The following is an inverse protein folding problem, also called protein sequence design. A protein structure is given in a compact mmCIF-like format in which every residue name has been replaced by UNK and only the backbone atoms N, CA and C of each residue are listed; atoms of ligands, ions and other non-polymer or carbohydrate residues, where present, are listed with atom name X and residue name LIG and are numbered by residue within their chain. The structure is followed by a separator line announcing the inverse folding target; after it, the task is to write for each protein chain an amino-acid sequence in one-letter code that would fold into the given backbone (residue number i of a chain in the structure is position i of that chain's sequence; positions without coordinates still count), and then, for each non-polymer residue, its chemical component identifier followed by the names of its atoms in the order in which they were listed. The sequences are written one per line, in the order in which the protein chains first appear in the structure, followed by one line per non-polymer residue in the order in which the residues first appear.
data_IF_205297078345
#
_entry.id   IF_205297078345
#
_cell.length_a   1.000
_cell.length_b   1.000
_cell.length_c   1.000
_cell.angle_alpha   90.00
_cell.angle_beta   90.00
_cell.angle_gamma   90.00
#
_symmetry.space_group_name_H-M   'P 1'
#
loop_
_entity.id
_entity.type
_entity.pdbx_description
1 polymer ?
#
# COMPACT_ATOMS: atom_id res chain seq x y z
N UNK A 1 -51.34 18.39 -27.43
CA UNK A 1 -51.16 18.22 -25.84
C UNK A 1 -49.95 18.27 -25.79
N UNK A 2 -49.09 19.55 -25.18
CA UNK A 2 -49.06 19.90 -23.87
C UNK A 2 -47.99 19.72 -23.02
N UNK A 3 -46.96 20.94 -22.53
CA UNK A 3 -45.84 20.53 -21.77
C UNK A 3 -45.80 20.27 -20.37
N UNK A 4 -45.13 19.64 -19.29
CA UNK A 4 -44.82 19.66 -18.78
C UNK A 4 -42.88 19.71 -18.25
N UNK A 5 -42.56 20.70 -18.35
CA UNK A 5 -40.96 20.75 -18.01
C UNK A 5 -41.09 21.15 -15.76
N UNK A 6 -40.26 20.36 -15.91
CA UNK A 6 -40.00 20.76 -14.15
C UNK A 6 -38.32 21.15 -14.23
N UNK A 7 -38.47 22.12 -13.59
CA UNK A 7 -37.73 23.14 -13.43
C UNK A 7 -36.96 23.12 -12.14
N UNK A 8 -36.23 23.61 -11.41
CA UNK A 8 -35.15 23.58 -10.13
C UNK A 8 -35.05 22.53 -8.94
N UNK A 9 -34.38 22.94 -8.03
CA UNK A 9 -33.79 24.08 -7.82
C UNK A 9 -32.29 23.81 -8.16
N UNK A 10 -31.30 25.01 -8.49
CA UNK A 10 -30.11 24.83 -8.10
C UNK A 10 -29.41 25.05 -6.43
N UNK A 11 -28.85 24.34 -6.13
CA UNK A 11 -27.73 24.37 -4.42
C UNK A 11 -26.88 25.18 -4.85
N UNK A 12 -26.80 26.48 -4.39
CA UNK A 12 -25.78 27.58 -4.28
C UNK A 12 -24.96 26.94 -2.57
N UNK A 13 -23.53 26.26 -2.72
CA UNK A 13 -23.15 26.20 -1.82
C UNK A 13 -21.99 27.01 -1.35
N UNK A 14 -22.51 28.10 -0.62
CA UNK A 14 -21.67 29.27 -0.34
C UNK A 14 -20.35 28.64 0.41
N UNK A 15 -19.10 28.09 0.41
CA UNK A 15 -17.81 27.90 1.45
C UNK A 15 -17.23 29.04 1.93
N UNK A 16 -17.79 29.75 3.05
CA UNK A 16 -16.91 30.80 3.77
C UNK A 16 -15.42 29.62 4.16
N UNK A 17 -14.50 30.37 3.42
CA UNK A 17 -13.48 30.14 4.18
C UNK A 17 -12.57 30.75 4.97
N UNK A 18 -12.12 30.01 5.90
CA UNK A 18 -11.91 31.25 7.32
C UNK A 18 -10.13 30.09 7.19
N UNK A 19 -9.31 31.56 6.78
CA UNK A 19 -8.24 31.47 7.40
C UNK A 19 -7.46 31.18 8.47
N UNK A 20 -7.39 30.26 9.14
CA UNK A 20 -6.65 30.37 10.73
C UNK A 20 -5.20 30.21 10.60
N UNK A 21 -4.74 31.48 10.34
CA UNK A 21 -3.43 31.62 11.13
C UNK A 21 -2.86 31.02 12.09
N UNK A 22 -2.37 30.11 11.83
CA UNK A 22 -1.25 29.57 12.95
C UNK A 22 0.36 30.15 13.46
N UNK A 23 -0.02 31.18 14.64
CA UNK A 23 1.31 31.59 14.85
C UNK A 23 2.20 30.14 15.65
N UNK A 24 3.17 30.19 14.76
CA UNK A 24 4.13 29.93 15.78
C UNK A 24 4.78 29.74 16.67
N UNK A 25 4.95 29.33 17.60
CA UNK A 25 5.23 29.30 19.19
C UNK A 25 7.08 29.53 18.99
N UNK A 26 7.71 29.81 18.92
CA UNK A 26 8.99 29.77 18.92
C UNK A 26 9.59 29.29 20.51
N UNK A 27 9.62 27.86 20.85
CA UNK A 27 10.39 27.58 22.33
C UNK A 27 11.56 28.20 22.15
N UNK A 28 11.91 28.93 23.32
CA UNK A 28 13.48 28.99 23.39
C UNK A 28 13.77 27.75 24.36
N UNK A 29 15.23 27.51 23.87
CA UNK A 29 16.19 26.72 24.58
C UNK A 29 16.39 25.31 24.87
N UNK A 30 17.13 24.44 24.07
CA UNK A 30 17.51 23.65 24.94
C UNK A 30 19.18 23.68 24.67
N UNK A 31 20.01 23.18 26.09
CA UNK A 31 21.10 23.38 25.91
C UNK A 31 21.47 22.26 25.33
N UNK A 32 23.30 22.50 25.05
CA UNK A 32 23.94 21.67 23.81
C UNK A 32 24.47 20.69 24.91
N UNK A 33 23.70 19.12 24.70
CA UNK A 33 23.95 17.77 25.26
C UNK A 33 25.14 17.49 24.45
N UNK A 34 26.52 16.83 25.44
CA UNK A 34 27.49 16.82 25.06
C UNK A 34 27.97 15.58 23.83
N UNK A 35 28.61 15.34 22.69
CA UNK A 35 28.79 14.37 21.47
C UNK A 35 28.65 12.99 22.95
N UNK A 36 28.00 11.86 22.62
CA UNK A 36 28.63 10.71 22.88
C UNK A 36 29.41 9.56 22.08
N UNK A 37 30.31 8.93 22.64
CA UNK A 37 31.98 8.65 21.90
C UNK A 37 31.94 7.78 20.95
N UNK A 38 32.36 8.02 19.78
CA UNK A 38 32.34 6.92 19.17
C UNK A 38 32.37 5.44 19.34
N UNK A 39 30.65 4.61 19.03
CA UNK A 39 30.95 3.62 18.96
C UNK A 39 31.04 2.82 17.12
N UNK A 40 32.24 2.67 17.24
CA UNK A 40 32.68 1.61 15.48
C UNK A 40 31.22 0.74 15.87
N UNK A 41 30.27 0.90 14.98
CA UNK A 41 29.27 -0.06 15.04
C UNK A 41 30.07 -0.84 13.75
N UNK A 42 30.30 -1.77 14.16
CA UNK A 42 31.24 -2.83 12.95
C UNK A 42 29.79 -3.35 12.35
N UNK A 43 29.81 -2.86 11.09
CA UNK A 43 28.97 -3.52 9.91
C UNK A 43 28.66 -4.82 9.76
N UNK A 44 28.06 -5.92 10.56
CA UNK A 44 27.15 -6.85 9.74
C UNK A 44 27.75 -6.99 8.25
N UNK A 45 27.94 -8.02 7.95
CA UNK A 45 27.76 -8.17 6.16
C UNK A 45 26.55 -8.63 6.08
N UNK A 46 25.87 -6.96 5.14
CA UNK A 46 24.70 -7.33 5.03
C UNK A 46 24.55 -8.86 4.05
N UNK A 47 23.11 -9.55 4.50
CA UNK A 47 22.59 -10.80 4.05
C UNK A 47 23.24 -10.78 2.41
N UNK A 48 23.73 -11.36 2.18
CA UNK A 48 23.91 -11.66 0.48
C UNK A 48 22.51 -11.52 -0.14
N UNK A 49 22.29 -11.21 -1.82
CA UNK A 49 21.17 -11.53 -1.73
C UNK A 49 20.78 -12.88 -1.93
N UNK A 50 19.42 -12.87 -1.76
CA UNK A 50 18.68 -14.42 -1.76
C UNK A 50 18.60 -15.05 -2.88
N UNK A 51 19.68 -15.87 -3.64
CA UNK A 51 19.46 -16.27 -4.98
C UNK A 51 18.01 -15.97 -4.75
N UNK A 52 17.33 -15.74 -5.79
CA UNK A 52 15.98 -16.19 -6.10
C UNK A 52 16.07 -17.17 -6.72
N UNK A 53 15.15 -18.47 -6.32
CA UNK A 53 14.77 -19.62 -6.43
C UNK A 53 13.96 -19.63 -7.65
N UNK A 54 14.04 -19.80 -8.75
CA UNK A 54 13.09 -19.77 -9.84
C UNK A 54 11.73 -20.36 -9.54
N UNK A 55 10.83 -20.00 -9.72
CA UNK A 55 9.00 -20.26 -9.73
C UNK A 55 9.27 -21.42 -10.33
N UNK A 56 8.89 -22.03 -10.68
CA UNK A 56 8.04 -23.20 -11.33
C UNK A 56 7.36 -22.63 -12.32
N UNK A 57 6.69 -23.04 -13.59
CA UNK A 57 5.43 -22.87 -14.46
C UNK A 57 4.46 -22.83 -14.03
N UNK A 58 3.76 -21.75 -14.36
CA UNK A 58 2.09 -21.60 -13.27
C UNK A 58 2.16 -20.97 -12.31
N UNK A 59 3.15 -20.78 -11.45
CA UNK A 59 3.55 -19.95 -9.84
C UNK A 59 2.94 -18.59 -10.54
N UNK A 60 2.66 -17.98 -9.57
CA UNK A 60 2.20 -16.83 -9.18
C UNK A 60 3.12 -15.75 -7.66
N UNK A 61 3.67 -15.02 -8.31
CA UNK A 61 4.54 -14.30 -6.84
C UNK A 61 4.28 -12.75 -7.09
N UNK A 62 3.87 -12.56 -6.05
CA UNK A 62 3.31 -10.96 -6.04
C UNK A 62 4.09 -10.31 -4.84
N UNK A 63 4.98 -9.58 -4.77
CA UNK A 63 5.92 -8.92 -3.78
C UNK A 63 5.28 -7.74 -3.95
N UNK A 64 5.01 -6.75 -2.66
CA UNK A 64 4.41 -5.28 -2.21
C UNK A 64 5.17 -5.03 -1.20
N UNK A 65 5.02 -3.69 -1.38
CA UNK A 65 5.81 -2.66 -0.33
C UNK A 65 4.77 -2.39 0.01
N UNK A 66 4.72 -2.30 2.19
CA UNK A 66 3.23 -2.26 2.40
C UNK A 66 3.44 -0.50 2.87
N UNK A 67 2.57 -0.22 3.35
CA UNK A 67 2.18 1.48 3.74
C UNK A 67 1.15 1.17 4.92
N UNK A 68 1.80 2.88 5.57
CA UNK A 68 1.11 3.38 6.84
C UNK A 68 -0.16 4.24 6.57
N UNK A 69 -1.28 4.17 6.18
CA UNK A 69 -2.46 4.71 5.95
C UNK A 69 -3.55 5.13 6.84
N UNK A 70 -2.79 5.15 8.20
CA UNK A 70 -3.78 5.56 9.60
C UNK A 70 -3.85 6.80 8.70
N UNK A 71 -3.41 7.79 8.66
CA UNK A 71 -3.82 9.44 8.97
C UNK A 71 -2.97 10.31 7.41
N UNK A 72 -2.60 9.40 6.22
CA UNK A 72 -2.32 9.50 4.76
C UNK A 72 -3.42 10.24 4.06
N UNK A 73 -3.23 11.52 2.92
CA UNK A 73 -3.79 12.25 2.79
C UNK A 73 -4.01 11.01 1.51
N UNK A 74 -5.42 11.68 1.15
CA UNK A 74 -6.24 10.07 0.10
C UNK A 74 -5.17 10.54 -1.42
N UNK A 75 -5.24 9.31 -1.82
CA UNK A 75 -4.15 8.98 -2.61
C UNK A 75 -2.57 9.05 -2.40
N UNK A 76 -2.20 9.09 -1.42
CA UNK A 76 -0.65 9.13 -1.19
C UNK A 76 -0.39 8.01 -0.01
N UNK A 77 0.09 6.94 0.25
CA UNK A 77 0.78 5.93 0.72
C UNK A 77 1.64 6.75 1.87
N UNK A 78 2.01 6.86 2.80
CA UNK A 78 2.52 7.35 3.96
C UNK A 78 3.27 6.38 4.59
N UNK A 79 4.77 5.95 5.28
CA UNK A 79 5.29 5.33 5.85
C UNK A 79 5.37 3.75 5.29
N UNK A 80 6.70 3.42 5.06
CA UNK A 80 7.15 1.88 4.39
C UNK A 80 7.13 1.33 5.80
N UNK A 81 6.01 0.24 5.44
CA UNK A 81 5.97 -0.51 6.78
C UNK A 81 6.64 -2.28 6.38
N UNK A 82 7.71 -1.87 5.52
CA UNK A 82 8.46 -3.60 4.64
C UNK A 82 7.78 -3.99 3.39
N UNK A 83 8.40 -5.06 2.98
CA UNK A 83 8.22 -5.90 1.95
C UNK A 83 7.07 -6.82 1.77
N UNK A 84 6.28 -7.56 1.55
CA UNK A 84 5.69 -8.95 1.51
C UNK A 84 5.65 -9.33 0.90
N UNK A 85 5.90 -10.66 0.62
CA UNK A 85 5.52 -11.65 -0.78
C UNK A 85 4.68 -12.66 -0.55
N UNK A 86 3.75 -12.92 -1.86
CA UNK A 86 2.63 -14.08 -1.39
C UNK A 86 3.51 -15.08 -2.39
N UNK A 87 3.21 -15.95 -2.42
CA UNK A 87 3.07 -17.17 -3.42
C UNK A 87 1.92 -18.14 -3.62
N UNK A 88 1.54 -18.20 -4.80
CA UNK A 88 0.40 -18.80 -5.09
C UNK A 88 0.39 -19.88 -6.27
N UNK A 89 -0.29 -20.84 -5.73
CA UNK A 89 -0.16 -21.98 -7.22
C UNK A 89 -1.55 -21.61 -7.99
N UNK A 90 -1.30 -21.94 -9.10
CA UNK A 90 -2.38 -21.85 -10.02
C UNK A 90 -3.33 -22.31 -9.77
N UNK A 91 -4.52 -21.55 -9.83
CA UNK A 91 -6.35 -21.81 -9.28
C UNK A 91 -6.33 -21.37 -8.11
N UNK A 92 -5.04 -20.89 -7.20
CA UNK A 92 -5.27 -20.51 -5.44
C UNK A 92 -5.17 -19.25 -6.03
N UNK A 93 -6.65 -18.67 -4.71
CA UNK A 93 -6.24 -17.27 -4.06
C UNK A 93 -5.77 -17.03 -2.82
N UNK A 94 -5.94 -15.77 -2.14
CA UNK A 94 -5.32 -14.95 -0.80
C UNK A 94 -6.29 -14.49 -0.60
N UNK A 95 -7.52 -14.03 0.43
CA UNK A 95 -8.31 -13.17 0.51
C UNK A 95 -7.60 -12.63 1.81
N UNK A 96 -7.26 -11.16 2.04
CA UNK A 96 -6.87 -10.28 2.91
C UNK A 96 -8.14 -9.44 3.70
N UNK A 97 -7.57 -10.04 5.21
CA UNK A 97 -9.14 -8.69 6.27
C UNK A 97 -8.19 -7.27 6.51
N UNK A 98 -9.31 -7.05 5.40
CA UNK A 98 -9.00 -5.33 5.31
C UNK A 98 -9.55 -4.46 6.49
N UNK A 99 -9.43 -4.65 7.75
CA UNK A 99 -9.10 -4.27 8.88
C UNK A 99 -8.45 -3.48 9.82
N UNK A 100 -9.04 -2.25 9.79
CA UNK A 100 -8.21 -1.17 10.43
C UNK A 100 -7.41 -1.38 11.60
N UNK A 101 -7.82 -2.47 12.10
CA UNK A 101 -6.91 -2.69 13.45
C UNK A 101 -5.88 -4.09 13.03
N UNK A 102 -6.27 -4.22 11.75
CA UNK A 102 -5.08 -4.91 10.93
C UNK A 102 -3.93 -4.81 9.91
N UNK A 103 -4.14 -3.30 9.95
CA UNK A 103 -3.34 -2.29 9.06
C UNK A 103 -1.78 -2.40 8.93
N UNK A 104 -1.48 -2.58 10.53
CA UNK A 104 -0.24 -2.92 10.86
C UNK A 104 0.34 -3.88 10.77
N UNK A 105 -0.50 -5.24 10.80
CA UNK A 105 0.07 -6.17 11.53
C UNK A 105 0.69 -7.21 10.22
N UNK A 106 1.60 -7.58 9.88
CA UNK A 106 2.66 -8.42 9.10
C UNK A 106 1.44 -10.00 8.68
N UNK A 107 1.60 -10.37 7.97
CA UNK A 107 1.13 -11.69 7.17
C UNK A 107 2.03 -12.68 7.86
N UNK A 108 0.78 -13.66 8.29
CA UNK A 108 1.77 -14.88 9.32
C UNK A 108 1.68 -16.16 9.19
N UNK A 109 1.36 -16.31 7.65
CA UNK A 109 1.17 -17.68 6.79
C UNK A 109 0.20 -18.11 6.51
N UNK A 110 -0.77 -17.46 7.79
CA UNK A 110 -1.96 -17.75 7.63
C UNK A 110 -3.44 -17.28 7.36
N UNK A 111 -3.06 -16.16 8.11
CA UNK A 111 -3.67 -14.94 8.24
C UNK A 111 -3.34 -13.90 6.98
N UNK A 112 -3.95 -13.17 5.96
CA UNK A 112 -3.49 -12.28 5.37
C UNK A 112 -3.83 -10.89 5.87
N UNK A 113 -2.96 -9.84 6.22
CA UNK A 113 -4.13 -8.71 6.61
C UNK A 113 -3.92 -7.48 5.91
N UNK A 114 -4.83 -7.05 5.54
CA UNK A 114 -4.96 -6.23 3.64
C UNK A 114 -4.28 -4.96 4.33
N UNK A 115 -3.21 -5.17 3.60
CA UNK A 115 -2.15 -3.53 3.53
C UNK A 115 -2.54 -2.90 2.20
N UNK A 116 -2.15 -1.29 2.80
CA UNK A 116 -2.30 -0.49 1.76
C UNK A 116 -0.78 -0.93 1.21
N UNK A 117 -0.84 -0.89 -0.33
CA UNK A 117 -0.26 -1.63 -0.98
C UNK A 117 0.50 -0.24 -2.01
N UNK A 118 1.55 0.81 -1.53
CA UNK A 118 2.37 0.95 -2.82
C UNK A 118 3.10 0.99 -3.69
N UNK A 119 3.94 -0.42 -3.84
CA UNK A 119 4.34 -0.74 -5.00
C UNK A 119 3.78 -2.01 -5.07
N UNK A 120 3.52 -2.52 -6.06
CA UNK A 120 3.25 -4.19 -6.58
C UNK A 120 3.91 -4.40 -7.62
N UNK A 121 4.69 -5.49 -7.24
CA UNK A 121 5.81 -6.15 -8.49
C UNK A 121 5.36 -7.62 -8.61
N UNK A 122 5.00 -8.19 -9.63
CA UNK A 122 4.45 -9.49 -10.31
C UNK A 122 6.03 -10.28 -11.04
N UNK A 123 6.78 -10.85 -9.69
CA UNK A 123 7.92 -11.58 -10.05
C UNK A 123 7.85 -13.10 -9.96
N UNK A 124 6.71 -13.67 -10.62
CA UNK A 124 6.07 -14.54 -11.45
C UNK A 124 5.78 -14.79 -12.91
N UNK A 125 5.75 -15.77 -13.17
CA UNK A 125 5.61 -16.36 -14.64
C UNK A 125 4.46 -16.54 -15.06
N UNK A 126 2.94 -15.83 -14.25
CA UNK A 126 2.07 -16.07 -14.87
C UNK A 126 1.13 -14.58 -14.30
N UNK A 127 -0.14 -14.46 -14.93
CA UNK A 127 -0.80 -12.88 -14.55
C UNK A 127 -1.29 -13.42 -13.08
N UNK A 128 -1.33 -12.31 -12.30
CA UNK A 128 -1.64 -11.71 -10.90
C UNK A 128 -2.96 -10.81 -11.23
N UNK A 129 -4.11 -11.32 -10.51
CA UNK A 129 -5.22 -10.45 -10.42
C UNK A 129 -5.43 -9.98 -8.82
N UNK A 130 -5.41 -8.55 -8.89
CA UNK A 130 -5.39 -7.97 -7.29
C UNK A 130 -6.89 -7.52 -7.30
N UNK A 131 -7.22 -7.70 -6.80
CA UNK A 131 -8.79 -7.14 -6.49
C UNK A 131 -8.95 -6.22 -5.11
N UNK A 132 -9.32 -5.11 -5.40
CA UNK A 132 -9.78 -3.99 -4.69
C UNK A 132 -10.78 -3.50 -4.20
N UNK A 133 -11.27 -2.90 -3.51
CA UNK A 133 -12.75 -2.00 -3.54
C UNK A 133 -12.89 -1.26 -4.80
N UNK A 134 -12.23 -0.57 -5.22
CA UNK A 134 -12.40 0.28 -6.66
C UNK A 134 -11.99 -0.84 -8.20
N UNK A 135 -11.77 -2.15 -7.98
CA UNK A 135 -12.16 -2.98 -9.59
C UNK A 135 -10.87 -3.74 -8.95
N UNK A 136 -10.71 -4.40 -10.32
CA UNK A 136 -9.52 -5.76 -10.26
C UNK A 136 -8.67 -5.04 -11.35
N UNK A 137 -7.32 -5.27 -11.14
CA UNK A 137 -6.36 -4.49 -11.57
C UNK A 137 -5.26 -6.47 -11.95
N UNK A 138 -4.58 -6.49 -13.01
CA UNK A 138 -4.05 -7.47 -13.48
C UNK A 138 -2.59 -7.10 -13.88
N UNK A 139 -1.83 -7.70 -13.62
CA UNK A 139 -0.10 -7.60 -13.35
C UNK A 139 0.42 -8.88 -14.03
N UNK A 140 1.02 -8.46 -15.05
CA UNK A 140 1.36 -9.60 -16.32
C UNK A 140 2.81 -9.80 -15.66
N UNK A 141 3.37 -10.95 -15.67
CA UNK A 141 4.95 -11.56 -15.81
C UNK A 141 6.16 -10.33 -15.79
N UNK A 142 6.40 -10.15 -14.63
CA UNK A 142 7.89 -9.16 -14.60
C UNK A 142 7.39 -7.57 -14.86
N UNK A 143 6.14 -7.19 -14.55
CA UNK A 143 5.57 -5.82 -14.60
C UNK A 143 5.46 -5.47 -12.62
N UNK A 144 6.63 -4.49 -13.15
CA UNK A 144 6.35 -3.39 -11.09
C UNK A 144 5.37 -2.45 -11.92
N UNK A 145 4.71 -2.30 -10.63
CA UNK A 145 3.34 -1.07 -10.93
C UNK A 145 3.81 -0.38 -9.44
N UNK A 146 4.89 1.22 -10.49
CA UNK A 146 5.28 2.13 -9.30
C UNK A 146 4.55 3.16 -9.09
N UNK A 147 3.54 2.74 -9.57
CA UNK A 147 2.09 3.72 -9.19
C UNK A 147 2.27 4.07 -7.92
N UNK A 148 2.56 4.73 -7.41
CA UNK A 148 2.40 5.67 -5.79
C UNK A 148 0.92 5.04 -5.27
N UNK A 149 -0.24 4.78 -6.21
CA UNK A 149 -1.45 4.60 -6.11
C UNK A 149 -1.84 3.29 -4.54
N UNK A 150 -2.58 4.41 -3.31
CA UNK A 150 -3.14 3.45 -2.55
C UNK A 150 -3.80 2.35 -3.05
N UNK A 151 -3.70 1.18 -3.14
CA UNK A 151 -4.13 -0.11 -3.10
C UNK A 151 -4.59 -1.12 -1.86
N UNK A 152 -5.73 -0.95 -1.79
CA UNK A 152 -6.51 -2.24 -0.96
C UNK A 152 -6.47 -3.43 -1.31
N UNK A 153 -5.66 -4.14 -1.01
CA UNK A 153 -5.69 -5.45 -1.40
C UNK A 153 -6.82 -6.26 -0.32
N UNK A 154 -8.00 -6.25 -1.39
CA UNK A 154 -8.85 -7.61 -1.10
C UNK A 154 -8.85 -8.48 -0.99
N UNK A 155 -8.04 -9.41 -2.24
CA UNK A 155 -7.74 -10.58 -2.80
C UNK A 155 -6.90 -10.36 -3.90
N UNK A 156 -6.28 -11.59 -3.85
CA UNK A 156 -4.55 -11.85 -5.19
C UNK A 156 -5.36 -13.44 -5.04
N UNK A 157 -5.09 -13.33 -6.74
CA UNK A 157 -5.60 -14.49 -7.33
C UNK A 157 -4.91 -14.70 -8.36
N UNK A 158 -4.25 -16.52 -8.50
CA UNK A 158 -3.16 -17.03 -9.18
C UNK A 158 -4.54 -17.73 -10.48
N UNK A 159 -4.75 -16.91 -11.50
CA UNK A 159 -5.53 -17.81 -12.34
C UNK A 159 -4.77 -18.90 -12.62
N UNK A 160 -6.06 -20.08 -13.24
CA UNK A 160 -5.68 -21.46 -13.86
C UNK A 160 -5.92 -20.95 -15.46
N UNK A 161 -4.43 -21.50 -16.28
CA UNK A 161 -4.05 -21.23 -17.71
C UNK A 161 -5.01 -22.08 -18.59
#
# INVERSE_FOLDING_TARGET
MQYTRFLSPAFVFAVILSAASNTAAQRPGRDPVAPPRDTTVRATPADAPSSATPLAAGQCQLTYERADNMWAAPGRPDGNLGEETIRLEAGQRKVFSTDWRYEKMRNDGVNYYGSHARIITNNGSTDVSVITPTGTRTFGPFWAVRNSVKLDIQEVVCPVR
#
